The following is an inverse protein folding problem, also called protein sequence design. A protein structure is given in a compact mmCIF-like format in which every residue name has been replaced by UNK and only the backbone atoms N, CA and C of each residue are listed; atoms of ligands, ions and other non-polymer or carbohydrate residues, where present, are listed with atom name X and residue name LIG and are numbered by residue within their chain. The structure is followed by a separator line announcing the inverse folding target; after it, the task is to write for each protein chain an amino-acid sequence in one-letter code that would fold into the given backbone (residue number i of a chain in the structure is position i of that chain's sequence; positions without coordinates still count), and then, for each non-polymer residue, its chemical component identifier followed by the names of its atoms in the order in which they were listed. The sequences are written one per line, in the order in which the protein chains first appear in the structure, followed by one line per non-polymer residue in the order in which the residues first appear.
data_IF_211634546540
#
_entry.id   IF_211634546540
#
_cell.length_a   1.000
_cell.length_b   1.000
_cell.length_c   1.000
_cell.angle_alpha   90.00
_cell.angle_beta   90.00
_cell.angle_gamma   90.00
#
_symmetry.space_group_name_H-M   'P 1'
#
loop_
_entity.id
_entity.type
_entity.pdbx_description
1 polymer ?
#
# COMPACT_ATOMS: atom_id res chain seq x y z
N UNK A 1 -10.39 -3.32 -25.85
CA UNK A 1 -8.51 -3.57 -25.82
C UNK A 1 -8.35 -4.32 -24.35
N UNK A 2 -7.46 -5.06 -24.68
CA UNK A 2 -7.09 -5.86 -23.28
C UNK A 2 -5.59 -5.41 -23.51
N UNK A 3 -5.43 -4.58 -21.91
CA UNK A 3 -4.70 -3.88 -21.52
C UNK A 3 -3.49 -4.91 -20.94
N UNK A 4 -2.36 -5.19 -21.68
CA UNK A 4 -1.70 -6.09 -21.18
C UNK A 4 -0.65 -5.72 -20.08
N UNK A 5 -1.40 -6.43 -19.24
CA UNK A 5 0.13 -6.28 -17.46
C UNK A 5 1.18 -6.62 -17.86
N UNK A 6 1.64 -5.27 -17.91
CA UNK A 6 3.56 -5.54 -18.06
C UNK A 6 3.99 -6.13 -16.91
N UNK A 7 4.08 -7.25 -16.42
CA UNK A 7 4.44 -8.17 -15.12
C UNK A 7 5.66 -7.50 -14.61
N UNK A 8 5.34 -7.02 -13.17
CA UNK A 8 6.70 -6.42 -12.26
C UNK A 8 7.60 -7.33 -11.76
N UNK A 9 9.03 -7.22 -12.51
CA UNK A 9 9.91 -8.13 -12.30
C UNK A 9 10.31 -8.69 -10.89
N UNK A 10 9.98 -7.61 -10.33
CA UNK A 10 9.90 -7.85 -8.46
C UNK A 10 8.52 -7.04 -7.76
N UNK A 11 7.73 -7.73 -7.15
CA UNK A 11 6.87 -6.81 -6.39
C UNK A 11 7.65 -6.33 -5.13
N UNK A 12 7.48 -5.57 -5.16
CA UNK A 12 8.39 -4.33 -3.80
C UNK A 12 6.94 -3.72 -3.64
N UNK A 13 6.76 -3.51 -2.42
CA UNK A 13 5.60 -3.19 -1.82
C UNK A 13 5.05 -1.53 -1.81
N UNK A 14 3.61 -1.24 -2.75
CA UNK A 14 3.39 0.42 -2.78
C UNK A 14 3.74 1.35 -1.77
N UNK A 15 4.32 0.87 -0.57
CA UNK A 15 3.94 1.32 0.84
C UNK A 15 5.81 1.72 0.86
N UNK A 16 6.10 2.91 1.93
CA UNK A 16 7.27 2.89 2.66
C UNK A 16 6.32 2.13 4.26
N UNK A 17 7.36 1.07 4.61
CA UNK A 17 6.92 0.87 5.81
C UNK A 17 8.41 0.60 6.63
N UNK A 18 7.59 1.09 7.66
CA UNK A 18 9.32 0.48 9.19
C UNK A 18 9.54 -1.06 8.78
N UNK A 19 10.55 -1.34 8.92
CA UNK A 19 10.97 -2.85 8.80
C UNK A 19 10.42 -3.64 7.68
N UNK A 20 9.65 -3.12 6.38
CA UNK A 20 9.41 -4.08 5.27
C UNK A 20 10.33 -5.08 5.33
N UNK A 21 9.85 -6.11 4.32
CA UNK A 21 10.22 -7.17 4.49
C UNK A 21 10.92 -7.22 2.60
N UNK A 22 10.63 -6.50 1.84
CA UNK A 22 10.82 -6.84 0.58
C UNK A 22 12.09 -6.98 -0.02
N UNK A 23 13.25 -6.51 0.55
CA UNK A 23 14.40 -6.79 0.22
C UNK A 23 14.57 -8.50 0.84
N UNK A 24 13.94 -8.64 2.10
CA UNK A 24 13.97 -10.12 2.92
C UNK A 24 13.40 -11.26 2.08
N UNK A 25 12.38 -11.10 1.13
CA UNK A 25 11.78 -12.37 1.08
C UNK A 25 12.24 -13.07 0.23
N UNK A 26 13.26 -12.89 -0.57
CA UNK A 26 14.04 -13.49 -1.21
C UNK A 26 14.90 -14.87 -0.60
N UNK A 27 15.42 -14.34 0.84
CA UNK A 27 16.37 -14.45 1.72
C UNK A 27 15.25 -15.43 2.14
N UNK A 28 14.04 -15.23 2.80
CA UNK A 28 13.16 -15.81 3.75
C UNK A 28 12.83 -16.90 2.79
N UNK A 29 12.61 -17.22 1.77
CA UNK A 29 12.01 -17.85 0.55
C UNK A 29 12.69 -19.85 0.70
N UNK A 30 14.10 -19.91 0.80
CA UNK A 30 13.98 -21.39 1.19
C UNK A 30 13.93 -21.58 3.11
N UNK A 31 13.39 -20.54 3.61
CA UNK A 31 12.75 -21.40 4.99
C UNK A 31 11.40 -21.23 4.62
N UNK A 32 10.44 -21.03 3.91
CA UNK A 32 9.13 -21.06 3.86
C UNK A 32 8.66 -22.58 3.07
N UNK A 33 7.72 -23.24 3.79
CA UNK A 33 7.68 -24.44 3.64
C UNK A 33 6.43 -24.14 1.49
N UNK A 34 6.69 -25.65 1.03
CA UNK A 34 6.07 -25.39 0.13
C UNK A 34 5.16 -25.57 -0.06
N UNK A 35 3.84 -23.93 -0.58
CA UNK A 35 2.75 -23.47 0.11
C UNK A 35 1.32 -24.41 -0.85
N UNK A 36 2.10 -24.98 -1.63
CA UNK A 36 1.35 -25.78 -2.84
C UNK A 36 -0.06 -26.50 -2.46
N UNK A 37 0.29 -27.30 -0.91
CA UNK A 37 -0.34 -28.55 -0.32
C UNK A 37 -1.43 -27.74 0.42
N UNK A 38 -1.04 -26.36 0.98
CA UNK A 38 -2.23 -25.18 2.03
C UNK A 38 -3.53 -24.53 0.56
N UNK A 39 -4.44 -24.63 1.53
CA UNK A 39 -5.55 -23.63 1.13
C UNK A 39 -5.38 -22.66 1.71
N UNK A 40 -4.99 -22.11 2.59
CA UNK A 40 -4.60 -20.62 2.69
C UNK A 40 -3.65 -19.70 3.35
N UNK A 41 -3.27 -18.99 3.49
CA UNK A 41 -2.02 -18.10 3.87
C UNK A 41 -2.57 -17.30 4.88
N UNK A 42 -2.02 -17.00 5.86
CA UNK A 42 -3.05 -16.47 6.79
C UNK A 42 -1.46 -15.37 7.36
N UNK A 43 -1.42 -13.61 7.23
CA UNK A 43 -0.57 -12.83 7.72
C UNK A 43 -1.64 -11.87 8.53
N UNK A 44 -0.94 -12.39 9.90
CA UNK A 44 -1.54 -11.27 11.17
C UNK A 44 -1.13 -10.27 10.92
N UNK A 45 -0.34 -9.83 10.29
CA UNK A 45 0.06 -8.37 10.64
C UNK A 45 0.79 -7.70 9.72
N UNK A 46 0.13 -7.18 8.72
CA UNK A 46 0.35 -7.08 7.33
C UNK A 46 1.06 -6.72 6.56
N UNK A 47 1.10 -5.01 7.88
CA UNK A 47 2.06 -3.59 7.42
C UNK A 47 2.38 -3.19 6.27
N UNK A 48 3.60 -3.40 5.61
CA UNK A 48 3.37 -2.77 4.08
C UNK A 48 3.27 -3.96 3.17
N UNK A 49 2.72 -5.12 3.60
CA UNK A 49 2.61 -5.98 2.52
C UNK A 49 3.45 -6.74 1.73
N UNK A 50 4.32 -6.58 1.79
CA UNK A 50 5.94 -7.68 0.89
C UNK A 50 5.77 -8.67 1.14
N UNK A 51 5.27 -9.88 2.35
CA UNK A 51 5.58 -10.81 2.08
C UNK A 51 3.85 -11.91 1.59
N UNK A 52 3.01 -10.83 2.11
CA UNK A 52 1.67 -11.57 1.22
C UNK A 52 1.43 -11.20 -0.53
N UNK A 53 2.36 -10.28 -0.89
CA UNK A 53 2.58 -9.99 -2.10
C UNK A 53 3.56 -11.06 -2.65
N UNK A 54 4.22 -11.20 -1.98
CA UNK A 54 5.06 -12.29 -2.65
C UNK A 54 4.62 -13.62 -2.72
N UNK A 55 4.04 -14.35 -1.83
CA UNK A 55 3.23 -15.25 -1.69
C UNK A 55 2.40 -15.19 -2.74
N UNK A 56 1.33 -14.48 -2.98
CA UNK A 56 0.35 -14.54 -3.84
C UNK A 56 0.53 -14.11 -5.59
N UNK A 57 1.75 -13.69 -5.44
CA UNK A 57 2.88 -13.94 -6.92
C UNK A 57 2.93 -15.04 -7.23
N UNK A 58 3.86 -16.39 -6.14
CA UNK A 58 3.82 -17.04 -5.84
C UNK A 58 3.17 -18.20 -6.26
N UNK A 59 1.66 -18.12 -5.57
CA UNK A 59 1.20 -19.27 -5.43
C UNK A 59 -0.33 -18.45 -5.34
N UNK A 60 -0.64 -18.30 -6.98
CA UNK A 60 -1.63 -17.75 -7.33
C UNK A 60 -2.96 -18.19 -7.15
N UNK A 61 -2.84 -19.80 -6.93
CA UNK A 61 -4.51 -20.14 -6.32
C UNK A 61 -4.39 -20.40 -4.65
N UNK A 62 -3.33 -19.49 -3.99
CA UNK A 62 -3.45 -20.06 -2.45
C UNK A 62 -4.87 -18.77 -2.29
N UNK A 63 -5.52 -19.10 -0.79
CA UNK A 63 -6.33 -18.17 -0.54
C UNK A 63 -5.62 -17.16 0.13
N UNK A 64 -5.58 -16.13 0.37
CA UNK A 64 -4.44 -15.07 0.67
C UNK A 64 -5.70 -13.89 2.24
N UNK A 65 -5.69 -14.55 3.41
CA UNK A 65 -5.87 -13.91 4.64
C UNK A 65 -4.84 -13.27 5.34
N UNK A 66 -5.32 -11.37 4.98
CA UNK A 66 -4.35 -10.57 5.98
C UNK A 66 -5.00 -9.94 6.75
N UNK A 67 -4.18 -9.24 7.72
CA UNK A 67 -5.01 -8.46 9.09
C UNK A 67 -3.93 -7.48 9.23
N UNK A 68 -4.25 -6.38 9.72
CA UNK A 68 -3.96 -5.31 10.39
C UNK A 68 -4.71 -4.44 11.58
N UNK A 69 -3.76 -4.15 12.96
CA UNK A 69 -4.69 -3.24 13.23
C UNK A 69 -4.58 -1.91 13.36
N UNK A 70 -4.00 -1.31 12.84
CA UNK A 70 -3.39 0.23 12.10
C UNK A 70 -4.44 0.31 10.90
N UNK A 71 -5.64 0.81 11.74
CA UNK A 71 -7.12 1.32 10.66
C UNK A 71 -6.54 1.91 9.58
N UNK A 72 -5.84 3.18 9.63
CA UNK A 72 -5.67 3.77 8.13
C UNK A 72 -4.72 3.04 7.22
N UNK A 73 -4.11 1.86 7.17
CA UNK A 73 -3.25 0.96 6.58
C UNK A 73 -4.02 0.14 6.61
N UNK A 74 -5.16 -0.35 6.66
CA UNK A 74 -6.28 -1.51 6.78
C UNK A 74 -7.44 -0.90 5.61
N UNK A 75 -7.53 0.20 5.79
CA UNK A 75 -8.46 0.88 4.96
C UNK A 75 -7.67 1.12 3.80
N UNK A 76 -6.48 1.42 3.61
CA UNK A 76 -5.64 1.93 2.58
C UNK A 76 -5.62 0.74 1.56
N UNK A 77 -5.12 -0.40 2.28
CA UNK A 77 -5.36 -2.48 1.35
C UNK A 77 -6.59 -2.36 0.68
N UNK A 78 -7.58 -2.18 2.01
CA UNK A 78 -9.06 -2.49 1.42
C UNK A 78 -9.61 -1.11 0.47
N UNK A 79 -9.29 -0.35 -0.03
CA UNK A 79 -9.56 0.37 -0.80
C UNK A 79 -9.34 0.62 -1.95
N UNK A 80 -7.44 0.51 -2.25
CA UNK A 80 -6.92 0.01 -3.01
C UNK A 80 -7.37 -1.51 -4.00
N UNK A 81 -8.20 -2.13 -3.53
CA UNK A 81 -8.46 -3.58 -3.51
C UNK A 81 -9.88 -2.94 -4.30
N UNK A 82 -10.36 -2.28 -3.60
CA UNK A 82 -12.14 -2.34 -4.32
C UNK A 82 -12.52 -1.39 -5.43
N UNK A 83 -11.36 -0.12 -5.05
CA UNK A 83 -11.76 1.64 -5.83
C UNK A 83 -10.46 2.03 -5.78
N UNK A 84 -9.66 1.16 -6.60
CA UNK A 84 -8.35 1.12 -6.89
C UNK A 84 -8.08 2.06 -8.02
N UNK A 85 -9.08 2.08 -9.18
CA UNK A 85 -9.23 2.97 -10.12
C UNK A 85 -9.44 4.65 -9.59
N UNK A 86 -10.06 4.65 -8.77
CA UNK A 86 -10.40 6.26 -7.44
C UNK A 86 -9.34 6.37 -7.49
N UNK A 87 -8.51 5.99 -6.31
CA UNK A 87 -7.18 6.00 -6.12
C UNK A 87 -6.59 6.40 -6.68
N UNK A 88 -6.16 5.33 -7.77
CA UNK A 88 -5.00 5.98 -8.64
C UNK A 88 -5.53 7.31 -9.49
N UNK A 89 -6.85 7.59 -9.82
CA UNK A 89 -7.05 9.19 -10.51
C UNK A 89 -6.64 10.10 -9.72
N UNK A 90 -7.66 10.09 -8.58
CA UNK A 90 -7.08 11.09 -7.25
C UNK A 90 -5.55 11.72 -7.02
N UNK A 91 -4.90 10.34 -6.89
CA UNK A 91 -3.30 10.70 -6.87
C UNK A 91 -3.06 10.86 -8.00
N UNK A 92 -2.83 11.12 -8.87
CA UNK A 92 -2.11 11.38 -10.46
C UNK A 92 -3.03 12.97 -10.57
N UNK A 93 -4.04 13.54 -10.25
CA UNK A 93 -4.64 14.50 -10.23
C UNK A 93 -4.30 15.56 -9.12
N UNK A 94 -3.93 14.83 -7.74
CA UNK A 94 -3.07 15.74 -6.54
C UNK A 94 -1.83 15.94 -6.91
N UNK A 95 -0.79 14.66 -7.52
CA UNK A 95 0.66 14.82 -7.92
C UNK A 95 0.65 16.12 -9.41
N UNK A 96 0.07 15.96 -9.62
CA UNK A 96 -0.09 16.88 -11.33
C UNK A 96 0.21 18.46 -10.23
N UNK A 97 -0.79 18.75 -9.70
CA UNK A 97 -1.23 20.04 -8.81
C UNK A 97 -0.35 20.71 -7.94
N UNK A 98 0.26 19.64 -7.17
CA UNK A 98 1.48 19.39 -5.79
C UNK A 98 2.62 18.71 -6.57
N UNK A 99 3.38 19.63 -7.13
CA UNK A 99 4.80 19.60 -7.59
C UNK A 99 5.85 19.96 -7.27
N UNK A 100 6.06 21.08 -6.91
CA UNK A 100 6.87 22.15 -6.10
C UNK A 100 6.76 21.41 -4.50
N UNK A 101 8.17 21.08 -3.52
CA UNK A 101 8.03 21.15 -2.43
C UNK A 101 7.46 21.84 -1.77
N UNK A 102 6.70 23.36 -1.44
CA UNK A 102 6.27 24.11 -0.55
C UNK A 102 4.40 23.54 -1.09
N UNK A 103 3.86 23.27 -1.82
CA UNK A 103 2.37 22.67 -2.62
C UNK A 103 2.92 21.34 -1.93
N UNK A 104 3.88 20.24 -2.12
CA UNK A 104 3.58 18.89 -1.71
C UNK A 104 3.92 18.97 0.21
N UNK A 105 4.33 19.74 0.48
CA UNK A 105 4.26 19.99 2.31
C UNK A 105 2.57 20.40 2.34
N UNK A 106 2.00 21.33 1.64
CA UNK A 106 0.53 21.95 2.26
C UNK A 106 -0.03 20.62 1.92
N UNK A 107 0.42 20.11 0.59
CA UNK A 107 -0.38 18.72 0.90
C UNK A 107 -0.75 17.93 1.28
N UNK A 108 0.58 17.30 1.73
CA UNK A 108 1.21 16.32 3.21
C UNK A 108 0.29 16.82 4.68
N UNK A 109 0.57 18.33 5.08
CA UNK A 109 -0.64 19.14 5.99
C UNK A 109 -1.82 18.84 6.01
N UNK A 110 -2.36 19.26 5.44
CA UNK A 110 -4.16 18.77 4.78
C UNK A 110 -4.17 17.29 4.86
N UNK A 111 -3.72 16.26 4.03
CA UNK A 111 -3.47 15.05 4.50
C UNK A 111 -3.88 14.75 5.60
N UNK A 112 -2.56 15.04 6.51
CA UNK A 112 -2.72 14.79 8.15
C UNK A 112 -4.13 14.59 8.92
N UNK A 113 -4.77 16.01 8.66
CA UNK A 113 -5.74 16.90 9.19
C UNK A 113 -7.08 16.16 8.62
N UNK A 114 -7.22 16.09 7.34
CA UNK A 114 -8.26 14.75 6.62
C UNK A 114 -8.36 13.22 6.62
N UNK A 115 -6.95 12.53 7.31
CA UNK A 115 -6.95 11.33 7.51
C UNK A 115 -7.87 10.69 8.67
N UNK A 116 -7.84 11.54 9.42
CA UNK A 116 -9.31 11.42 10.83
C UNK A 116 -10.30 12.01 10.94
N UNK A 117 -11.01 12.91 9.71
CA UNK A 117 -11.65 13.42 9.52
C UNK A 117 -13.16 12.35 9.28
N UNK A 118 -14.05 12.59 10.13
CA UNK A 118 -15.31 11.89 10.26
C UNK A 118 -15.95 11.57 9.15
N UNK A 119 -16.44 13.08 8.24
CA UNK A 119 -16.61 13.45 7.19
C UNK A 119 -16.13 12.86 5.89
N UNK A 120 -14.67 12.82 6.19
CA UNK A 120 -14.20 12.29 4.97
C UNK A 120 -14.56 10.14 4.39
N UNK A 121 -14.81 10.28 3.46
CA UNK A 121 -14.79 8.99 2.74
C UNK A 121 -13.69 8.00 3.15
N UNK A 122 -13.76 7.01 3.35
CA UNK A 122 -12.79 5.68 3.39
C UNK A 122 -12.05 6.03 1.99
N UNK A 123 -12.26 6.13 0.82
CA UNK A 123 -11.27 6.00 -0.36
C UNK A 123 -10.90 7.17 -0.38
N UNK A 124 -11.08 8.66 -0.09
CA UNK A 124 -10.46 9.97 -0.01
C UNK A 124 -9.20 9.73 1.44
N UNK A 125 -9.52 8.66 2.87
CA UNK A 125 -8.55 8.71 3.36
C UNK A 125 -7.32 7.83 2.58
N UNK A 126 -7.95 6.60 1.97
CA UNK A 126 -6.87 5.87 1.19
C UNK A 126 -5.86 6.89 0.68
N UNK A 127 -6.39 7.70 -0.44
CA UNK A 127 -5.38 8.65 -0.43
C UNK A 127 -4.76 9.60 -0.21
N UNK A 128 -4.72 10.42 0.95
CA UNK A 128 -4.31 10.82 1.81
C UNK A 128 -3.36 10.37 2.67
N UNK A 129 -3.62 9.13 3.60
CA UNK A 129 -2.96 7.96 4.06
C UNK A 129 -1.81 7.24 3.02
N UNK A 130 -1.80 7.52 1.63
CA UNK A 130 -1.06 6.96 0.21
C UNK A 130 0.20 9.08 0.56
N UNK A 131 -0.44 9.75 0.53
CA UNK A 131 0.51 10.93 0.52
C UNK A 131 1.09 10.92 1.68
N UNK A 132 0.75 10.80 2.63
CA UNK A 132 1.23 10.91 4.19
C UNK A 132 2.54 9.94 4.03
N UNK A 133 2.59 8.64 3.76
CA UNK A 133 3.15 7.70 3.77
C UNK A 133 4.68 7.91 2.73
N UNK A 134 3.93 8.48 1.90
CA UNK A 134 5.40 8.80 0.06
C UNK A 134 6.21 10.23 1.19
N UNK A 135 5.56 11.02 1.53
CA UNK A 135 5.95 12.06 2.10
C UNK A 135 6.62 12.15 3.50
N UNK A 136 6.36 11.25 4.12
CA UNK A 136 6.83 11.45 5.59
C UNK A 136 8.41 11.12 5.54
N UNK A 137 9.00 11.56 6.97
CA UNK A 137 10.38 11.33 7.04
C UNK A 137 10.45 9.71 7.77
N UNK A 138 11.23 8.90 6.75
CA UNK A 138 10.90 7.22 6.92
C UNK A 138 9.89 6.07 6.53
N UNK A 139 8.96 6.97 6.04
CA UNK A 139 7.37 6.36 5.86
C UNK A 139 6.82 6.16 7.48
N UNK A 140 7.24 6.81 8.60
CA UNK A 140 6.30 6.42 9.29
C UNK A 140 5.11 7.44 9.58
N UNK A 141 4.66 7.70 9.00
CA UNK A 141 3.11 8.10 8.49
C UNK A 141 2.83 9.88 8.97
N UNK A 142 1.76 9.67 10.28
CA UNK A 142 1.13 10.73 10.65
C UNK A 142 2.18 11.08 11.46
N UNK A 143 2.66 10.15 12.51
CA UNK A 143 3.48 10.35 13.64
C UNK A 143 4.65 11.06 13.21
N UNK A 144 5.16 11.19 11.75
CA UNK A 144 6.38 11.84 11.10
C UNK A 144 5.84 13.26 10.19
N UNK A 145 7.19 13.98 10.12
CA UNK A 145 7.17 15.22 9.66
C UNK A 145 7.48 15.19 7.95
N UNK A 146 6.90 16.24 7.29
CA UNK A 146 7.40 16.27 6.46
C UNK A 146 8.67 16.29 5.86
N UNK A 147 9.13 15.37 4.52
CA UNK A 147 10.43 15.66 3.94
C UNK A 147 10.59 15.33 2.40
N UNK A 148 11.11 17.07 2.64
CA UNK A 148 11.32 16.83 0.99
C UNK A 148 12.12 16.14 0.19
N UNK A 149 13.09 15.41 0.72
CA UNK A 149 13.38 14.53 -0.35
C UNK A 149 12.97 13.04 -0.22
N UNK A 150 11.96 12.95 0.56
CA UNK A 150 11.16 11.29 0.48
C UNK A 150 9.71 11.88 -0.56
N UNK A 151 8.94 13.30 -0.29
CA UNK A 151 8.21 13.87 -1.35
C UNK A 151 8.41 13.87 -2.82
N UNK A 152 10.02 13.72 -3.30
CA UNK A 152 10.40 13.96 -4.24
C UNK A 152 10.79 12.57 -4.75
N UNK A 153 11.53 11.77 -3.58
CA UNK A 153 11.80 10.44 -4.49
C UNK A 153 10.47 9.40 -4.41
N UNK A 154 9.60 9.02 -3.65
CA UNK A 154 8.83 8.67 -3.06
C UNK A 154 7.57 8.69 -3.71
N UNK A 155 6.74 10.23 -3.17
CA UNK A 155 5.65 10.56 -4.08
C UNK A 155 5.53 10.96 -5.59
N UNK A 156 5.86 9.90 -6.30
CA UNK A 156 6.28 9.96 -8.00
C UNK A 156 5.06 9.21 -8.84
N UNK A 157 4.72 9.84 -9.62
CA UNK A 157 3.72 9.63 -10.82
C UNK A 157 4.24 7.92 -11.58
N UNK A 158 5.69 7.81 -11.53
CA UNK A 158 5.87 6.23 -11.86
C UNK A 158 5.11 5.28 -10.86
N UNK A 159 4.88 5.62 -9.05
CA UNK A 159 4.64 4.88 -8.21
C UNK A 159 3.41 4.68 -8.54
N UNK A 160 2.52 5.85 -8.47
CA UNK A 160 1.18 5.93 -8.68
C UNK A 160 0.65 4.98 -9.61
N UNK A 161 1.22 5.04 -11.14
CA UNK A 161 0.75 4.39 -12.28
C UNK A 161 0.74 2.98 -11.93
N UNK A 162 1.81 2.17 -10.87
CA UNK A 162 1.69 0.73 -10.49
C UNK A 162 0.47 0.69 -9.56
N UNK A 163 -0.15 1.39 -8.91
CA UNK A 163 -1.68 1.16 -8.39
C UNK A 163 -2.62 0.21 -9.14
N UNK A 164 -2.91 0.38 -10.07
CA UNK A 164 -3.64 -0.77 -10.33
C UNK A 164 -3.30 -2.10 -10.90
N UNK A 165 -2.02 -2.24 -11.04
CA UNK A 165 -1.22 -3.74 -10.77
C UNK A 165 -1.51 -4.21 -9.66
N UNK A 166 -1.15 -3.25 -8.62
CA UNK A 166 -1.42 -3.71 -7.56
C UNK A 166 -2.98 -3.83 -6.54
N UNK A 167 -4.13 -3.18 -7.07
CA UNK A 167 -5.00 -3.52 -7.17
C UNK A 167 -5.57 -4.49 -7.53
N UNK A 168 -5.22 -4.88 -8.46
CA UNK A 168 -5.74 -6.16 -9.62
C UNK A 168 -4.84 -7.41 -8.95
N UNK A 169 -3.55 -7.54 -8.24
CA UNK A 169 -2.94 -8.61 -7.67
C UNK A 169 -3.57 -8.81 -6.82
N UNK A 170 -3.97 -7.92 -5.67
CA UNK A 170 -4.66 -8.22 -4.32
C UNK A 170 -6.34 -8.43 -4.46
N UNK A 171 -6.96 -8.59 -5.36
CA UNK A 171 -8.29 -8.29 -5.96
C UNK A 171 -8.92 -9.66 -5.25
N UNK A 172 -8.56 -10.60 -4.84
CA UNK A 172 -8.66 -12.07 -4.26
C UNK A 172 -8.52 -12.30 -2.95
N UNK A 173 -7.81 -10.96 -1.99
CA UNK A 173 -7.37 -11.20 -0.68
C UNK A 173 -8.92 -11.00 -0.04
N UNK A 174 -8.87 -11.55 1.24
CA UNK A 174 -9.60 -11.23 2.59
C UNK A 174 -8.71 -10.60 3.79
N UNK A 175 -9.05 -9.18 3.81
CA UNK A 175 -8.81 -8.36 4.05
C UNK A 175 -9.47 -8.11 5.61
N UNK A 176 -8.69 -8.23 6.92
CA UNK A 176 -9.42 -7.57 7.96
C UNK A 176 -8.76 -6.90 9.36
N UNK A 177 -9.86 -6.16 9.58
CA UNK A 177 -9.25 -5.30 10.77
C UNK A 177 -9.86 -5.56 11.89
N UNK A 178 -8.58 -6.45 12.71
CA UNK A 178 -9.13 -6.88 13.90
C UNK A 178 -8.57 -6.93 14.81
N UNK A 179 -8.36 -6.59 16.24
CA UNK A 179 -7.58 -7.75 17.41
C UNK A 179 -7.72 -8.79 17.18
N UNK A 180 -6.24 -9.44 16.78
CA UNK A 180 -5.89 -11.21 16.85
C UNK A 180 -6.52 -11.77 17.89
N UNK A 181 -7.71 -12.60 18.35
CA UNK A 181 -7.90 -13.33 19.11
C UNK A 181 -7.60 -14.50 18.20
N UNK A 182 -6.44 -15.15 18.85
CA UNK A 182 -5.66 -16.27 18.58
C UNK A 182 -6.83 -17.48 19.46
#
# INVERSE_FOLDING_TARGET
MTTTIKSLKSYKTPLRYPGGKSRACKKMEPYIPDLRDYEVYYEPFLGGGSVALHITKKYPKLKIVVNDLYEPLYNFWLQLQVNGDYVHSELQQLKSKFSDHSSARELFEDSKLKLYDIDVTGKDRAVYFYIINKCSFSGLTESSSFSPQASDANFSMRGIDKLPVYSKLIEDWYITLSLIHI
#
